data_IF_927216157415
#
_entry.id   IF_927216157415
#
_cell.length_a   1.000
_cell.length_b   1.000
_cell.length_c   1.000
_cell.angle_alpha   90.00
_cell.angle_beta   90.00
_cell.angle_gamma   90.00
#
_symmetry.space_group_name_H-M   'P 1'
#
loop_
_entity.id
_entity.type
_entity.pdbx_description
1 polymer ?
#
# COMPACT_ATOMS: atom_id res chain seq x y z
N UNK A 1 27.29 37.03 -3.50
CA UNK A 1 25.85 36.83 -3.41
C UNK A 1 25.41 35.05 -4.31
N UNK A 2 26.18 34.47 -5.16
CA UNK A 2 25.61 33.34 -5.18
C UNK A 2 26.79 32.35 -4.62
N UNK A 3 27.93 32.81 -4.20
CA UNK A 3 27.79 31.67 -2.49
C UNK A 3 27.24 31.65 -1.30
N UNK A 4 26.55 32.54 -1.37
CA UNK A 4 25.35 32.12 -0.11
C UNK A 4 24.06 31.24 -0.92
N UNK A 5 24.01 31.37 -1.89
CA UNK A 5 23.00 30.58 -2.78
C UNK A 5 22.74 28.69 -2.77
N UNK A 6 24.78 28.08 -2.93
CA UNK A 6 25.07 27.39 -3.06
C UNK A 6 25.41 26.25 -1.39
N UNK A 7 25.14 27.55 -0.43
CA UNK A 7 25.79 27.05 1.08
C UNK A 7 23.88 26.53 1.03
N UNK A 8 22.95 26.87 0.45
CA UNK A 8 21.41 26.65 1.07
C UNK A 8 20.97 25.57 0.28
N UNK A 9 21.60 25.29 -1.09
CA UNK A 9 21.40 24.47 -1.73
C UNK A 9 21.63 22.86 -1.08
N UNK A 10 23.06 23.18 -0.49
CA UNK A 10 23.98 22.28 0.22
C UNK A 10 23.45 21.74 1.34
N UNK A 11 22.65 22.59 2.20
CA UNK A 11 22.32 22.52 3.35
C UNK A 11 21.06 22.06 3.20
N UNK A 12 20.22 22.04 2.47
CA UNK A 12 18.80 21.18 1.62
C UNK A 12 18.93 20.11 1.11
N UNK A 13 20.06 19.59 0.36
CA UNK A 13 20.48 18.55 0.30
C UNK A 13 20.76 17.57 1.14
N UNK A 14 21.54 18.04 1.95
CA UNK A 14 21.81 17.48 3.26
C UNK A 14 20.94 16.72 4.04
N UNK A 15 19.66 17.83 4.60
CA UNK A 15 18.46 17.36 4.74
C UNK A 15 17.47 16.24 3.95
N UNK A 16 17.37 16.80 2.89
CA UNK A 16 16.91 15.67 2.19
C UNK A 16 17.23 14.30 2.70
N UNK A 17 18.79 13.84 2.22
CA UNK A 17 19.44 12.86 2.69
C UNK A 17 19.42 12.18 3.99
N UNK A 18 19.80 13.00 4.94
CA UNK A 18 19.51 12.38 5.98
C UNK A 18 18.05 12.36 6.82
N UNK A 19 16.90 13.06 6.32
CA UNK A 19 15.64 12.44 6.25
C UNK A 19 15.05 11.14 5.37
N UNK A 20 16.14 10.27 4.64
CA UNK A 20 15.91 9.07 3.56
C UNK A 20 15.40 9.37 2.08
N UNK A 21 14.77 10.63 1.89
CA UNK A 21 13.88 11.35 1.16
C UNK A 21 14.85 10.79 -0.18
N UNK A 22 15.93 11.36 -0.75
CA UNK A 22 16.74 10.85 -1.54
C UNK A 22 17.22 9.47 -1.61
N UNK A 23 17.41 9.16 -0.57
CA UNK A 23 17.60 7.09 -0.39
C UNK A 23 16.17 6.25 -1.30
N UNK A 24 14.70 6.56 -0.78
CA UNK A 24 13.48 6.41 -0.80
C UNK A 24 13.79 6.54 -2.23
N UNK A 25 13.60 8.23 -2.83
CA UNK A 25 13.51 8.56 -4.50
C UNK A 25 14.35 7.17 -5.38
N UNK A 26 15.90 7.30 -4.70
CA UNK A 26 16.63 6.84 -5.54
C UNK A 26 16.03 4.81 -5.64
N UNK A 27 15.92 4.20 -4.35
CA UNK A 27 15.77 3.30 -4.17
C UNK A 27 14.14 2.92 -4.89
N UNK A 28 12.95 3.75 -5.16
CA UNK A 28 12.04 3.56 -5.70
C UNK A 28 12.10 3.56 -7.06
N UNK A 29 13.27 4.87 -7.36
CA UNK A 29 13.72 5.20 -9.34
C UNK A 29 14.59 4.08 -9.38
N UNK A 30 15.23 3.00 -8.56
CA UNK A 30 15.84 1.79 -9.00
C UNK A 30 14.92 0.69 -9.03
N UNK A 31 13.92 0.38 -8.17
CA UNK A 31 13.00 -0.27 -8.44
C UNK A 31 12.02 -0.43 -9.34
N UNK A 32 12.03 0.63 -10.09
CA UNK A 32 10.62 1.33 -11.31
C UNK A 32 11.61 0.69 -12.41
N UNK A 33 13.04 0.89 -12.25
CA UNK A 33 13.67 0.77 -13.32
C UNK A 33 14.43 -0.38 -13.84
N UNK A 34 14.27 -1.18 -12.46
CA UNK A 34 14.31 -2.94 -12.06
C UNK A 34 13.09 -3.44 -12.84
N UNK A 35 11.93 -3.01 -12.05
CA UNK A 35 10.29 -3.25 -12.47
C UNK A 35 10.27 -2.99 -14.47
N UNK A 36 10.93 -1.85 -15.16
CA UNK A 36 10.51 -1.58 -16.32
C UNK A 36 11.66 -2.80 -17.15
N UNK A 37 12.82 -2.92 -16.79
CA UNK A 37 13.76 -4.09 -17.23
C UNK A 37 13.39 -4.98 -17.21
N UNK A 38 12.54 -5.72 -15.48
CA UNK A 38 12.17 -7.01 -15.51
C UNK A 38 11.02 -7.33 -16.23
N UNK A 39 10.57 -6.24 -16.85
CA UNK A 39 9.30 -6.60 -17.31
C UNK A 39 9.61 -6.66 -18.87
N UNK A 40 11.00 -7.03 -19.29
CA UNK A 40 11.29 -6.78 -20.37
C UNK A 40 10.77 -8.11 -21.76
N UNK A 41 9.38 -8.71 -21.17
CA UNK A 41 8.54 -8.18 -22.25
C UNK A 41 8.24 -7.03 -23.40
N UNK A 42 9.25 -6.67 -23.62
CA UNK A 42 9.16 -5.35 -24.45
C UNK A 42 8.50 -5.87 -25.65
N UNK A 43 8.09 -6.80 -26.36
CA UNK A 43 8.01 -7.44 -27.52
C UNK A 43 6.38 -7.18 -27.13
N UNK A 44 6.17 -7.42 -25.84
CA UNK A 44 4.34 -7.55 -25.37
C UNK A 44 3.98 -6.22 -24.79
N UNK A 45 4.27 -5.34 -24.85
CA UNK A 45 3.88 -3.97 -24.60
C UNK A 45 3.77 -2.96 -25.89
N UNK A 46 4.27 -3.52 -26.58
CA UNK A 46 4.12 -3.02 -28.21
C UNK A 46 2.95 -3.91 -28.79
N UNK A 47 2.73 -4.98 -28.59
CA UNK A 47 1.74 -5.63 -28.96
C UNK A 47 -0.08 -5.25 -28.53
N UNK A 48 0.11 -4.82 -27.37
CA UNK A 48 -1.40 -4.66 -26.74
C UNK A 48 -1.77 -2.82 -27.24
N UNK A 49 -0.68 -1.92 -27.86
CA UNK A 49 -1.37 -1.19 -28.79
C UNK A 49 -1.40 -1.71 -30.23
N UNK A 50 -2.98 -2.31 -30.16
CA UNK A 50 -3.26 -1.74 -31.98
C UNK A 50 -2.64 -0.85 -32.65
N UNK A 51 -1.84 -1.87 -33.73
CA UNK A 51 -1.10 -0.88 -34.41
C UNK A 51 -1.58 0.21 -34.90
N UNK A 52 -0.82 1.34 -34.54
CA UNK A 52 -1.28 2.95 -34.58
C UNK A 52 -1.26 3.40 -36.08
N UNK A 53 -2.50 3.80 -36.71
CA UNK A 53 -2.15 4.10 -37.81
C UNK A 53 -1.32 5.46 -37.98
N UNK A 54 -0.86 5.40 -39.17
CA UNK A 54 0.17 6.47 -39.29
C UNK A 54 -0.42 7.79 -39.14
N UNK A 55 -1.72 7.92 -39.05
CA UNK A 55 -2.26 9.08 -38.85
C UNK A 55 -2.49 9.16 -37.11
N UNK A 56 -2.60 8.28 -36.15
CA UNK A 56 -2.87 8.61 -34.82
C UNK A 56 -1.14 8.86 -34.40
N UNK A 57 0.28 8.31 -35.16
CA UNK A 57 1.02 8.67 -34.66
C UNK A 57 1.01 10.62 -35.35
N UNK A 58 1.15 10.53 -36.23
CA UNK A 58 1.19 11.87 -36.87
C UNK A 58 0.04 12.92 -35.58
N UNK A 59 -1.09 12.54 -35.28
CA UNK A 59 -1.61 13.49 -34.50
C UNK A 59 -0.96 13.33 -33.21
N UNK A 60 0.28 12.38 -32.83
CA UNK A 60 0.65 12.56 -31.52
C UNK A 60 2.02 12.99 -31.64
N UNK A 61 2.64 13.16 -32.88
CA UNK A 61 3.64 14.27 -33.21
C UNK A 61 3.57 15.51 -33.18
N UNK A 62 2.32 16.03 -33.79
CA UNK A 62 1.58 17.24 -34.13
C UNK A 62 1.54 17.91 -32.54
N UNK A 63 1.25 17.22 -31.11
CA UNK A 63 0.87 17.32 -30.42
C UNK A 63 1.97 17.66 -29.46
N UNK A 64 3.01 16.76 -29.84
CA UNK A 64 4.63 16.59 -29.18
C UNK A 64 5.16 17.91 -29.75
N UNK A 65 4.63 17.76 -31.28
CA UNK A 65 5.44 19.32 -31.60
C UNK A 65 4.64 20.86 -31.04
N UNK A 66 3.57 20.91 -30.77
CA UNK A 66 3.00 22.34 -29.94
C UNK A 66 3.90 22.30 -28.23
N UNK A 67 3.66 20.57 -27.78
CA UNK A 67 3.95 20.92 -26.19
C UNK A 67 5.63 21.25 -26.10
N UNK A 68 6.31 21.12 -27.26
CA UNK A 68 7.92 21.16 -27.42
C UNK A 68 8.34 22.56 -27.70
N UNK A 69 7.37 23.05 -28.21
CA UNK A 69 7.56 24.75 -28.79
C UNK A 69 6.79 25.42 -27.60
N UNK A 70 6.36 25.52 -27.16
CA UNK A 70 5.74 26.38 -25.54
C UNK A 70 6.33 25.94 -24.53
N UNK A 71 7.45 24.98 -24.92
CA UNK A 71 8.48 24.91 -23.54
C UNK A 71 7.63 24.25 -22.36
N UNK A 72 6.22 23.51 -22.49
CA UNK A 72 6.09 22.46 -21.33
C UNK A 72 6.27 21.24 -21.21
N UNK A 73 7.91 21.49 -20.50
CA UNK A 73 8.99 19.89 -20.89
C UNK A 73 8.50 19.00 -19.81
N UNK A 74 7.80 19.27 -18.63
CA UNK A 74 7.10 18.11 -17.85
C UNK A 74 6.28 17.40 -18.37
N UNK A 75 4.88 18.37 -19.11
CA UNK A 75 3.71 17.59 -19.91
C UNK A 75 4.47 16.72 -20.95
N UNK A 76 5.32 17.21 -21.47
CA UNK A 76 5.77 16.40 -22.39
C UNK A 76 6.35 14.97 -22.29
N UNK A 77 7.58 15.47 -21.20
CA UNK A 77 7.89 14.34 -20.23
C UNK A 77 6.68 13.09 -20.30
N UNK A 78 5.79 13.21 -19.48
CA UNK A 78 4.18 12.46 -18.72
C UNK A 78 3.99 11.88 -20.57
N UNK A 79 3.67 12.50 -21.81
CA UNK A 79 2.83 12.59 -22.64
C UNK A 79 3.97 11.55 -23.74
N UNK A 80 5.44 11.52 -23.62
CA UNK A 80 6.63 10.53 -24.21
C UNK A 80 6.36 9.44 -23.29
N UNK A 81 6.28 9.13 -22.38
CA UNK A 81 6.13 8.04 -21.42
C UNK A 81 4.60 7.30 -21.76
N UNK A 82 3.66 8.01 -22.65
CA UNK A 82 2.16 7.30 -22.49
C UNK A 82 2.15 7.42 -24.04
N UNK A 83 2.46 8.13 -24.96
CA UNK A 83 2.65 7.97 -26.63
C UNK A 83 4.34 7.61 -26.94
N UNK A 84 4.55 6.44 -27.18
CA UNK A 84 6.02 6.24 -28.11
C UNK A 84 6.09 6.81 -29.29
N UNK A 85 6.56 8.30 -29.25
CA UNK A 85 7.27 9.27 -30.12
C UNK A 85 8.49 8.25 -30.69
N UNK A 86 8.86 8.13 -32.01
CA UNK A 86 9.81 7.47 -32.70
C UNK A 86 10.74 8.47 -32.92
N UNK A 87 10.88 9.86 -32.62
CA UNK A 87 11.23 11.31 -32.57
C UNK A 87 11.94 11.29 -31.67
N UNK A 88 12.93 11.61 -30.78
CA UNK A 88 13.64 12.25 -30.10
C UNK A 88 14.50 13.89 -30.12
N UNK A 89 13.28 14.26 -29.68
CA UNK A 89 13.16 16.05 -29.64
C UNK A 89 14.57 16.52 -29.14
N UNK A 90 15.45 15.36 -28.10
CA UNK A 90 16.50 16.23 -27.16
C UNK A 90 17.93 16.03 -28.27
N UNK A 91 17.80 15.47 -29.32
CA UNK A 91 18.73 14.68 -29.93
C UNK A 91 18.89 15.93 -31.34
N UNK A 92 17.91 16.82 -31.25
CA UNK A 92 18.15 17.77 -32.32
C UNK A 92 18.95 18.95 -32.28
N UNK A 93 20.36 18.52 -32.77
CA UNK A 93 20.92 19.68 -32.32
C UNK A 93 21.48 20.44 -33.56
N UNK A 94 21.02 21.60 -33.80
CA UNK A 94 20.61 22.31 -35.17
C UNK A 94 22.26 21.74 -35.92
N UNK A 95 22.05 21.28 -37.11
CA UNK A 95 22.79 21.27 -38.25
C UNK A 95 23.12 23.13 -38.71
N UNK A 96 24.25 23.40 -38.08
CA UNK A 96 25.25 24.89 -38.75
C UNK A 96 26.02 24.25 -38.98
N UNK A 97 25.89 24.21 -40.53
CA UNK A 97 27.56 24.11 -41.22
C UNK A 97 27.77 25.41 -41.83
N UNK A 98 28.55 26.12 -41.44
CA UNK A 98 28.81 27.61 -41.87
C UNK A 98 28.09 28.92 -41.34
N UNK A 99 29.27 29.54 -40.12
CA UNK A 99 29.18 30.90 -40.09
C UNK A 99 28.41 31.96 -40.25
N UNK A 100 27.60 32.04 -39.16
CA UNK A 100 27.94 33.85 -38.56
C UNK A 100 27.23 34.09 -37.49
N UNK A 101 27.55 34.95 -36.95
CA UNK A 101 27.45 35.17 -34.93
C UNK A 101 26.50 35.94 -35.17
N UNK A 102 25.43 35.68 -35.00
CA UNK A 102 24.06 36.72 -34.53
C UNK A 102 23.21 35.84 -33.46
N UNK A 103 23.28 35.81 -32.00
CA UNK A 103 22.22 35.49 -31.11
C UNK A 103 21.40 36.33 -31.29
N UNK A 104 20.46 35.52 -32.43
CA UNK A 104 18.94 34.63 -31.92
C UNK A 104 18.90 33.42 -31.64
N UNK A 105 18.12 33.39 -30.66
CA UNK A 105 17.04 32.00 -30.37
C UNK A 105 16.68 31.24 -31.12
N UNK A 106 17.72 29.85 -31.74
CA UNK A 106 17.50 29.41 -32.45
C UNK A 106 16.10 28.23 -31.90
N UNK A 107 15.13 28.49 -32.47
CA UNK A 107 14.17 27.89 -31.65
C UNK A 107 13.64 26.39 -32.01
N UNK A 108 14.02 25.52 -31.63
CA UNK A 108 13.82 24.15 -31.67
C UNK A 108 12.50 23.58 -32.73
N UNK A 109 12.84 23.47 -34.15
CA UNK A 109 11.82 23.17 -34.71
C UNK A 109 11.92 21.54 -35.40
N UNK A 110 11.39 20.79 -36.01
CA UNK A 110 11.12 20.13 -36.44
C UNK A 110 12.14 19.63 -37.70
N UNK A 111 12.65 19.09 -38.07
CA UNK A 111 13.08 18.75 -39.48
C UNK A 111 12.47 18.61 -40.58
N UNK A 112 12.65 19.36 -41.83
CA UNK A 112 11.88 19.81 -42.61
C UNK A 112 11.04 18.20 -43.53
N UNK A 113 11.94 17.26 -43.21
CA UNK A 113 11.44 15.76 -44.00
C UNK A 113 10.40 15.23 -43.19
N UNK A 114 10.08 15.50 -41.51
CA UNK A 114 8.90 15.39 -41.31
C UNK A 114 8.13 15.73 -41.01
N UNK A 115 8.27 17.12 -41.45
CA UNK A 115 6.65 18.30 -42.12
C UNK A 115 6.75 17.66 -43.33
N UNK A 116 7.00 17.48 -44.28
CA UNK A 116 6.76 17.13 -45.39
C UNK A 116 5.85 15.45 -45.50
N UNK A 117 5.95 14.67 -44.55
CA UNK A 117 5.66 13.26 -44.26
C UNK A 117 4.10 13.68 -43.37
N UNK A 118 4.34 14.11 -42.22
CA UNK A 118 3.40 14.67 -41.75
C UNK A 118 1.98 15.54 -43.00
N UNK A 119 2.56 16.20 -43.93
CA UNK A 119 1.41 16.65 -44.55
C UNK A 119 0.98 15.44 -45.58
N UNK A 120 2.41 14.87 -46.48
CA UNK A 120 1.55 14.07 -46.94
C UNK A 120 0.57 12.65 -46.40
N UNK A 121 0.60 12.54 -45.40
CA UNK A 121 0.04 11.32 -44.86
C UNK A 121 -1.45 11.85 -44.21
N UNK A 122 -1.15 13.54 -44.22
CA UNK A 122 -2.97 14.30 -43.95
C UNK A 122 -3.53 14.45 -44.99
N UNK A 123 -3.01 14.13 -46.07
CA UNK A 123 -3.50 14.32 -47.72
C UNK A 123 -2.83 15.54 -48.02
N UNK A 124 -1.93 16.57 -47.65
CA UNK A 124 -1.89 17.38 -48.12
C UNK A 124 -0.74 17.00 -49.14
N UNK A 125 -0.40 17.42 -50.49
CA UNK A 125 1.01 17.57 -50.87
C UNK A 125 1.95 18.28 -50.68
N UNK A 126 3.00 18.03 -50.25
CA UNK A 126 4.24 19.17 -49.81
C UNK A 126 4.43 20.25 -51.09
N UNK A 127 4.11 19.50 -52.57
CA UNK A 127 4.73 20.49 -53.51
C UNK A 127 3.60 21.15 -53.83
N UNK A 128 2.45 21.62 -53.80
CA UNK A 128 1.09 22.37 -53.64
C UNK A 128 1.04 23.47 -53.09
N UNK A 129 0.73 24.74 -53.53
CA UNK A 129 0.51 26.14 -53.21
C UNK A 129 0.25 25.78 -51.66
N UNK A 130 -0.62 25.32 -51.44
CA UNK A 130 -1.53 24.50 -50.02
C UNK A 130 -0.05 24.44 -49.44
N UNK A 131 0.35 23.73 -49.56
CA UNK A 131 1.42 22.69 -48.66
C UNK A 131 2.76 23.55 -48.39
N UNK A 132 3.26 24.15 -49.53
CA UNK A 132 4.60 25.46 -49.50
C UNK A 132 4.09 26.39 -49.09
N UNK A 133 2.85 26.65 -48.62
CA UNK A 133 2.17 27.51 -48.12
C UNK A 133 2.59 27.80 -46.39
N UNK A 134 1.90 26.37 -45.94
CA UNK A 134 1.87 25.39 -44.57
C UNK A 134 4.06 25.44 -44.42
N UNK A 135 4.70 25.21 -45.18
CA UNK A 135 6.07 24.47 -44.87
C UNK A 135 6.49 26.04 -44.96
N UNK A 136 6.57 27.07 -45.51
CA UNK A 136 7.05 28.73 -45.75
C UNK A 136 6.43 29.21 -44.24
N UNK A 137 4.89 29.42 -43.80
CA UNK A 137 4.87 29.99 -42.34
C UNK A 137 5.57 29.03 -41.66
N UNK A 138 6.01 27.67 -41.18
CA UNK A 138 6.49 26.92 -40.47
C UNK A 138 7.67 27.15 -40.06
N UNK A 139 8.22 27.13 -41.43
CA UNK A 139 9.96 27.77 -41.24
C UNK A 139 10.30 28.88 -40.95
N UNK A 140 9.33 29.92 -41.44
CA UNK A 140 9.53 31.56 -41.13
C UNK A 140 8.65 32.19 -39.43
N UNK A 141 7.34 31.73 -39.39
CA UNK A 141 6.82 32.09 -37.92
C UNK A 141 7.42 30.77 -37.01
N UNK A 142 7.63 31.52 -35.39
CA UNK A 142 7.31 30.72 -34.02
C UNK A 142 6.32 29.96 -33.84
N UNK A 143 5.55 29.38 -34.36
CA UNK A 143 4.36 28.72 -34.51
C UNK A 143 4.19 27.24 -34.72
N UNK A 144 3.83 26.07 -33.72
CA UNK A 144 3.63 24.98 -34.12
C UNK A 144 2.86 24.25 -35.65
N UNK A 145 3.25 23.35 -36.03
CA UNK A 145 2.61 22.88 -37.30
C UNK A 145 1.47 22.41 -37.29
N UNK A 146 1.05 22.36 -35.92
CA UNK A 146 -0.69 21.96 -35.62
C UNK A 146 -1.58 23.59 -36.30
N UNK A 147 -1.02 24.60 -35.67
CA UNK A 147 -1.57 26.02 -35.52
C UNK A 147 -1.21 26.37 -37.01
N UNK A 148 -0.53 26.28 -38.13
CA UNK A 148 -0.26 26.47 -38.91
C UNK A 148 -1.32 25.71 -40.06
N UNK A 149 -1.69 24.05 -40.04
CA UNK A 149 -2.83 23.68 -39.81
C UNK A 149 -4.14 23.73 -40.03
N UNK A 150 -4.00 24.34 -38.57
CA UNK A 150 -5.67 24.81 -38.76
C UNK A 150 -5.42 26.36 -39.06
N UNK A 151 -4.80 26.92 -39.34
CA UNK A 151 -4.91 28.49 -39.95
C UNK A 151 -5.45 27.98 -41.36
N UNK A 152 -4.64 27.00 -42.23
CA UNK A 152 -5.14 26.55 -43.25
C UNK A 152 -6.73 25.83 -43.48
N UNK A 153 -7.23 26.04 -42.48
CA UNK A 153 -8.51 25.24 -42.38
C UNK A 153 -9.72 26.15 -42.39
N UNK A 154 -9.23 27.72 -41.66
CA UNK A 154 -10.22 28.55 -42.29
C UNK A 154 -11.03 28.74 -43.26
N UNK A 155 -12.29 29.13 -42.86
CA UNK A 155 -13.17 28.54 -44.07
C UNK A 155 -13.18 30.13 -44.92
N UNK A 156 -12.03 29.98 -45.95
CA UNK A 156 -12.43 30.64 -47.35
C UNK A 156 -12.86 29.81 -48.44
N UNK A 157 -14.15 30.45 -48.76
CA UNK A 157 -14.81 29.62 -49.97
C UNK A 157 -15.49 27.75 -49.99
N UNK A 158 -16.33 27.84 -50.19
CA UNK A 158 -16.87 26.31 -50.39
C UNK A 158 -16.84 26.97 -52.10
N UNK A 159 -16.06 27.16 -52.78
CA UNK A 159 -16.36 27.33 -54.33
C UNK A 159 -16.31 25.39 -54.73
N UNK A 160 -17.21 25.03 -54.42
CA UNK A 160 -17.13 23.21 -55.67
C UNK A 160 -17.14 24.34 -56.80
N UNK A 161 -16.69 23.93 -57.86
CA UNK A 161 -16.41 24.18 -59.29
C UNK A 161 -17.38 23.82 -59.44
N UNK A 162 -18.39 25.44 -60.06
CA UNK A 162 -19.36 24.96 -60.64
C UNK A 162 -18.46 25.16 -62.38
N UNK A 163 -18.32 24.19 -62.70
CA UNK A 163 -18.50 24.05 -63.68
C UNK A 163 -18.95 22.77 -64.93
N UNK A 164 -20.03 23.23 -65.31
CA UNK A 164 -20.40 22.37 -66.38
C UNK A 164 -22.07 22.94 -66.22
N UNK A 165 -21.91 24.56 -67.02
CA UNK A 165 -22.97 24.59 -67.87
C UNK A 165 -23.65 24.60 -69.60
N UNK A 166 -23.32 23.64 -69.39
CA UNK A 166 -24.09 22.98 -70.75
C UNK A 166 -25.60 23.44 -71.23
N UNK A 167 -25.40 24.45 -72.71
CA UNK A 167 -26.82 24.94 -72.73
C UNK A 167 -27.60 23.70 -73.03
N UNK A 168 -28.81 23.70 -72.63
CA UNK A 168 -30.60 23.36 -73.78
C UNK A 168 -31.04 24.10 -73.70
N UNK A 169 -31.37 24.93 -74.79
CA UNK A 169 -32.26 25.47 -75.11
C UNK A 169 -34.04 24.65 -75.30
N UNK A 170 -34.73 25.05 -74.19
CA UNK A 170 -35.86 24.43 -74.04
C UNK A 170 -36.90 25.48 -74.74
N UNK A 171 -37.11 25.09 -76.29
CA UNK A 171 -37.84 25.99 -77.07
C UNK A 171 -39.50 25.08 -76.80
N UNK A 172 -40.20 25.49 -76.08
CA UNK A 172 -41.77 25.36 -76.00
C UNK A 172 -42.31 24.49 -76.97
N UNK A 173 -42.73 23.48 -77.38
CA UNK A 173 -43.88 23.11 -78.51
C UNK A 173 -44.93 22.29 -77.85
N UNK A 174 -46.02 22.93 -77.54
CA UNK A 174 -46.95 22.36 -76.83
C UNK A 174 -47.62 21.02 -78.08
N UNK A 175 -47.40 20.20 -77.58
CA UNK A 175 -47.79 19.19 -79.04
C UNK A 175 -49.31 18.36 -77.98
N UNK A 176 -50.27 18.09 -78.26
CA UNK A 176 -51.31 17.75 -78.90
C UNK A 176 -51.19 16.32 -77.85
N UNK A 177 -52.21 15.58 -77.16
CA UNK A 177 -52.89 14.44 -76.87
C UNK A 177 -53.38 13.68 -78.09
N UNK A 178 -52.19 12.51 -78.42
CA UNK A 178 -53.22 11.55 -79.52
C UNK A 178 -52.94 10.59 -79.04
N UNK A 179 -54.22 9.82 -78.47
CA UNK A 179 -54.12 8.50 -78.17
C UNK A 179 -54.07 7.37 -79.20
N UNK A 180 -52.53 6.94 -78.07
CA UNK A 180 -51.98 5.42 -78.46
C UNK A 180 -52.18 4.64 -77.43
N UNK A 181 -52.42 3.23 -77.92
CA UNK A 181 -52.71 1.75 -76.73
C UNK A 181 -51.04 1.70 -77.23
N UNK A 182 -50.24 2.02 -77.65
CA UNK A 182 -48.64 2.26 -76.99
C UNK A 182 -48.10 2.88 -76.13
N UNK A 183 -48.59 3.67 -75.66
CA UNK A 183 -48.52 4.51 -74.38
C UNK A 183 -49.14 3.96 -73.37
N UNK A 184 -50.16 3.03 -73.01
CA UNK A 184 -50.88 1.82 -72.39
C UNK A 184 -49.77 1.06 -71.39
N UNK A 185 -48.61 0.52 -72.95
CA UNK A 185 -47.76 -0.78 -73.09
C UNK A 185 -47.02 -0.24 -72.34
N UNK A 186 -46.09 1.05 -72.58
CA UNK A 186 -45.01 2.03 -71.77
C UNK A 186 -45.53 1.76 -70.51
N UNK A 187 -46.14 2.60 -70.21
CA UNK A 187 -46.69 2.84 -68.68
C UNK A 187 -47.08 1.66 -67.40
N UNK A 188 -47.82 0.41 -68.35
CA UNK A 188 -47.72 -0.64 -67.60
C UNK A 188 -46.27 -1.31 -66.90
N UNK A 189 -45.39 -1.38 -68.19
CA UNK A 189 -44.06 -2.17 -68.00
C UNK A 189 -43.42 -0.89 -67.16
N UNK A 190 -44.03 0.61 -66.91
CA UNK A 190 -43.21 1.01 -65.53
C UNK A 190 -43.56 0.98 -64.74
N UNK A 191 -44.73 1.01 -64.16
CA UNK A 191 -45.71 0.38 -63.25
C UNK A 191 -45.46 -0.72 -62.51
N UNK A 192 -45.01 -1.64 -63.51
CA UNK A 192 -44.15 -2.85 -62.98
C UNK A 192 -42.81 -3.04 -62.48
N UNK A 193 -42.01 -2.34 -62.88
CA UNK A 193 -40.84 -1.87 -62.46
C UNK A 193 -40.85 -1.30 -61.29
N UNK A 194 -42.18 -0.05 -60.93
CA UNK A 194 -42.03 0.54 -59.75
C UNK A 194 -42.14 -0.46 -58.89
N UNK A 195 -43.16 -1.20 -58.66
CA UNK A 195 -43.44 -2.29 -58.50
C UNK A 195 -42.77 -3.10 -57.34
N UNK A 196 -41.81 -3.62 -58.74
CA UNK A 196 -40.29 -4.34 -58.25
C UNK A 196 -39.22 -3.57 -57.30
N UNK A 197 -39.48 -2.32 -57.43
CA UNK A 197 -38.43 -1.07 -56.88
C UNK A 197 -38.73 -1.47 -55.87
N UNK A 198 -40.28 -1.39 -55.32
CA UNK A 198 -40.50 -0.89 -54.31
C UNK A 198 -40.65 -1.86 -53.34
N UNK A 199 -40.77 -3.67 -53.84
CA UNK A 199 -40.66 -4.82 -53.46
C UNK A 199 -39.44 -4.66 -52.36
N UNK A 200 -38.78 -4.51 -53.61
CA UNK A 200 -36.64 -4.71 -53.41
C UNK A 200 -36.55 -3.63 -52.02
N UNK A 201 -37.46 -2.11 -52.46
CA UNK A 201 -37.00 -1.40 -51.24
C UNK A 201 -37.64 -1.83 -49.86
N UNK A 202 -38.62 -2.39 -49.57
CA UNK A 202 -39.59 -3.09 -48.36
C UNK A 202 -38.46 -4.00 -48.12
N UNK A 203 -37.93 -5.04 -48.29
CA UNK A 203 -37.18 -5.77 -48.21
C UNK A 203 -35.81 -5.44 -47.48
N UNK A 204 -34.60 -4.67 -47.87
CA UNK A 204 -33.97 -4.10 -48.08
C UNK A 204 -34.18 -3.20 -46.34
N UNK A 205 -35.80 -2.64 -45.98
CA UNK A 205 -35.80 -1.68 -44.59
C UNK A 205 -36.00 -2.65 -43.64
N UNK A 206 -36.61 -3.87 -44.19
CA UNK A 206 -36.61 -5.15 -43.57
C UNK A 206 -35.62 -5.28 -42.79
N UNK A 207 -34.97 -5.93 -43.91
CA UNK A 207 -33.37 -5.96 -43.34
C UNK A 207 -32.40 -5.14 -42.28
N UNK A 208 -32.73 -4.44 -43.08
CA UNK A 208 -31.78 -3.11 -41.96
C UNK A 208 -32.73 -2.81 -40.53
N UNK A 209 -34.19 -3.00 -40.72
CA UNK A 209 -34.25 -3.04 -39.26
C UNK A 209 -34.18 -3.91 -38.37
N UNK A 210 -34.13 -5.51 -38.91
CA UNK A 210 -33.67 -7.11 -38.27
C UNK A 210 -32.30 -6.63 -37.83
N UNK A 211 -31.07 -6.09 -38.42
CA UNK A 211 -29.38 -5.55 -38.08
C UNK A 211 -30.13 -4.53 -37.29
N UNK A 212 -30.48 -3.48 -37.45
CA UNK A 212 -30.71 -2.63 -35.98
C UNK A 212 -30.83 -2.89 -34.49
N UNK A 213 -32.13 -3.89 -34.71
CA UNK A 213 -32.57 -4.72 -33.35
C UNK A 213 -31.76 -5.44 -33.20
N UNK A 214 -30.62 -5.82 -33.87
CA UNK A 214 -29.83 -6.90 -33.33
C UNK A 214 -28.71 -6.44 -32.47
N UNK A 215 -28.63 -5.02 -32.91
CA UNK A 215 -26.93 -3.86 -32.84
C UNK A 215 -27.74 -3.60 -31.42
N UNK A 216 -28.95 -3.09 -30.80
CA UNK A 216 -29.89 -2.64 -30.02
C UNK A 216 -29.63 -3.51 -28.97
N UNK A 217 -29.99 -4.65 -29.34
CA UNK A 217 -30.30 -6.18 -28.01
C UNK A 217 -29.00 -6.30 -27.67
N UNK A 218 -27.45 -6.44 -28.32
CA UNK A 218 -26.04 -6.89 -28.16
C UNK A 218 -26.01 -5.42 -27.48
N UNK A 219 -25.94 -4.02 -27.24
CA UNK A 219 -26.04 -2.74 -26.74
C UNK A 219 -26.55 -3.24 -25.30
N UNK A 220 -27.71 -3.24 -25.26
CA UNK A 220 -28.63 -4.02 -24.38
C UNK A 220 -28.04 -5.02 -23.00
N UNK A 221 -27.66 -6.22 -24.36
CA UNK A 221 -27.04 -6.74 -23.06
C UNK A 221 -25.77 -6.14 -22.37
N UNK A 222 -24.61 -5.47 -23.57
CA UNK A 222 -23.32 -4.93 -22.76
C UNK A 222 -23.85 -4.02 -21.87
N UNK A 223 -25.01 -3.25 -21.83
CA UNK A 223 -25.02 -2.56 -20.97
C UNK A 223 -25.53 -3.09 -19.36
N UNK A 224 -26.06 -3.69 -19.81
CA UNK A 224 -26.53 -4.72 -18.16
C UNK A 224 -25.92 -5.38 -17.55
N UNK A 225 -24.18 -6.04 -18.56
CA UNK A 225 -22.98 -6.71 -17.96
C UNK A 225 -22.34 -5.16 -17.21
N UNK A 226 -22.14 -3.89 -17.68
CA UNK A 226 -21.95 -3.21 -17.22
C UNK A 226 -22.29 -2.73 -15.58
N UNK A 227 -23.65 -2.43 -15.70
CA UNK A 227 -24.30 -2.17 -15.00
C UNK A 227 -24.34 -3.20 -13.94
N UNK A 228 -24.36 -4.57 -13.78
CA UNK A 228 -23.62 -5.63 -12.71
C UNK A 228 -22.77 -5.25 -12.25
N UNK A 229 -21.37 -5.36 -13.53
CA UNK A 229 -19.97 -4.85 -12.89
C UNK A 229 -19.49 -3.49 -12.08
N UNK A 230 -20.38 -2.85 -12.08
CA UNK A 230 -20.23 -1.17 -11.54
C UNK A 230 -20.99 -2.01 -9.89
N UNK A 231 -22.70 -2.10 -10.16
CA UNK A 231 -22.82 -2.68 -8.94
C UNK A 231 -22.19 -3.71 -8.48
N UNK A 232 -21.06 -4.43 -8.79
CA UNK A 232 -20.05 -5.40 -8.08
C UNK A 232 -19.10 -4.49 -7.34
N UNK A 233 -19.00 -3.31 -7.89
CA UNK A 233 -17.56 -2.55 -7.54
C UNK A 233 -17.95 -1.41 -6.54
N UNK A 234 -19.20 -1.18 -6.69
CA UNK A 234 -19.44 -0.21 -5.23
C UNK A 234 -20.00 -1.08 -4.09
N UNK A 235 -20.12 -1.98 -4.24
CA UNK A 235 -20.08 -3.39 -3.03
C UNK A 235 -18.52 -3.29 -2.55
N UNK A 236 -17.81 -3.59 -3.38
CA UNK A 236 -16.42 -3.87 -2.60
C UNK A 236 -15.30 -2.64 -2.22
N UNK A 237 -16.28 -1.55 -3.17
CA UNK A 237 -15.99 -0.27 -2.39
C UNK A 237 -16.51 0.23 -0.76
N UNK A 238 -17.81 -0.60 -0.95
CA UNK A 238 -18.38 0.07 0.18
C UNK A 238 -17.99 -0.97 1.58
N UNK A 239 -17.42 -2.21 1.19
CA UNK A 239 -16.72 -3.06 1.64
C UNK A 239 -15.21 -2.46 2.59
N UNK A 240 -14.70 -1.90 1.56
CA UNK A 240 -13.48 -1.62 1.84
C UNK A 240 -13.41 -0.28 2.90
N UNK A 241 -14.49 0.83 2.18
CA UNK A 241 -14.90 1.76 3.76
C UNK A 241 -14.82 1.22 4.74
N UNK A 242 -15.78 0.40 4.88
CA UNK A 242 -16.02 -0.27 6.09
C UNK A 242 -14.65 -0.59 6.94
N UNK A 243 -14.05 -1.51 6.50
CA UNK A 243 -12.34 -2.16 6.90
C UNK A 243 -11.62 -0.81 7.27
N UNK A 244 -11.68 -0.19 6.20
CA UNK A 244 -10.82 1.25 6.79
C UNK A 244 -11.42 1.73 8.26
N UNK A 245 -12.64 1.63 7.90
CA UNK A 245 -13.32 2.86 9.36
C UNK A 245 -12.37 1.62 10.29
N UNK A 246 -12.99 0.33 10.34
CA UNK A 246 -12.35 -0.41 11.47
C UNK A 246 -11.24 -0.21 12.03
N UNK A 247 -10.31 -0.51 11.13
CA UNK A 247 -8.99 -0.16 10.78
C UNK A 247 -7.98 1.31 11.95
N UNK A 248 -9.17 2.21 11.50
CA UNK A 248 -9.03 3.40 11.83
C UNK A 248 -9.28 3.54 13.32
N UNK A 249 -10.64 2.66 14.04
CA UNK A 249 -10.68 2.77 14.92
C UNK A 249 -9.65 1.61 16.28
N UNK A 250 -9.29 0.68 15.21
CA UNK A 250 -8.72 -0.28 15.77
C UNK A 250 -6.92 1.00 16.04
N UNK A 251 -6.77 1.26 15.09
CA UNK A 251 -5.18 1.96 15.13
C UNK A 251 -5.49 3.11 16.57
N UNK A 252 -6.29 3.66 16.55
CA UNK A 252 -7.11 4.77 17.62
C UNK A 252 -6.88 3.65 19.05
N UNK A 253 -7.22 2.77 19.25
CA UNK A 253 -7.44 2.18 20.47
C UNK A 253 -5.87 1.78 20.82
N UNK A 254 -5.45 1.12 19.97
CA UNK A 254 -4.21 0.51 20.25
C UNK A 254 -2.92 1.70 20.68
N UNK A 255 -2.90 3.20 19.65
CA UNK A 255 -2.54 4.10 20.13
C UNK A 255 -2.91 4.89 22.05
N UNK A 256 -3.85 4.41 22.21
CA UNK A 256 -4.76 5.05 23.23
C UNK A 256 -4.28 3.87 24.41
N UNK A 257 -3.94 3.02 23.89
CA UNK A 257 -3.68 1.84 25.40
C UNK A 257 -1.69 2.10 25.22
N UNK A 258 -1.01 2.24 24.06
CA UNK A 258 0.06 2.50 24.36
C UNK A 258 0.48 3.87 24.96
N UNK A 259 -0.38 4.91 25.18
CA UNK A 259 -0.05 6.04 25.83
C UNK A 259 -0.46 5.96 27.19
N UNK A 260 -1.52 4.85 27.50
CA UNK A 260 -1.88 4.93 28.75
C UNK A 260 -0.98 3.63 29.51
N UNK A 261 -0.09 2.59 28.88
CA UNK A 261 0.65 1.76 29.33
C UNK A 261 2.34 2.49 29.36
N UNK A 262 2.43 3.81 28.36
CA UNK A 262 3.35 4.55 28.76
C UNK A 262 3.64 5.62 29.81
N UNK A 263 2.18 5.45 30.10
CA UNK A 263 1.82 6.68 31.77
C UNK A 263 2.41 5.72 32.79
N UNK A 264 1.98 4.40 32.83
CA UNK A 264 2.26 3.73 33.82
C UNK A 264 3.43 3.23 34.22
N UNK A 265 4.31 3.24 33.16
CA UNK A 265 5.81 2.69 32.77
C UNK A 265 6.79 3.92 33.85
N UNK A 266 6.68 5.41 33.55
CA UNK A 266 6.78 6.39 34.01
C UNK A 266 6.44 6.46 35.44
N UNK A 267 5.03 6.17 35.57
CA UNK A 267 4.53 6.02 36.83
C UNK A 267 5.76 5.25 38.14
N UNK A 268 5.98 4.05 37.33
CA UNK A 268 6.57 2.95 38.30
C UNK A 268 8.27 3.64 38.14
N UNK A 269 8.66 4.23 37.23
CA UNK A 269 9.61 4.54 36.90
C UNK A 269 10.16 6.02 38.01
N UNK A 270 9.14 6.01 38.44
CA UNK A 270 9.82 7.24 39.44
C UNK A 270 9.72 6.93 40.75
N UNK A 271 8.78 5.76 40.83
CA UNK A 271 8.86 4.76 42.07
C UNK A 271 9.58 4.23 42.61
N UNK A 272 10.18 3.77 41.17
CA UNK A 272 11.86 2.59 41.70
C UNK A 272 12.84 3.66 41.62
N UNK A 273 12.77 5.04 41.26
CA UNK A 273 13.78 5.79 40.97
C UNK A 273 13.50 6.06 43.12
N UNK A 274 12.47 6.73 43.00
CA UNK A 274 12.65 7.07 44.55
C UNK A 274 12.86 6.05 45.84
N UNK A 275 12.37 4.95 45.61
CA UNK A 275 12.77 3.85 46.75
C UNK A 275 14.72 3.35 46.25
N UNK A 276 15.02 3.23 44.78
CA UNK A 276 16.49 3.56 44.73
C UNK A 276 17.63 4.52 45.79
N UNK A 277 16.74 5.38 45.85
CA UNK A 277 17.44 6.96 46.87
C UNK A 277 17.21 6.52 47.80
N UNK A 278 16.35 6.01 48.55
CA UNK A 278 15.96 5.61 49.35
C UNK A 278 16.75 4.51 49.94
N UNK A 279 17.04 3.71 49.42
CA UNK A 279 17.79 1.96 49.58
C UNK A 279 19.14 2.65 49.50
N UNK A 280 19.41 3.66 48.35
CA UNK A 280 21.41 4.29 48.75
C UNK A 280 21.60 5.02 49.92
N UNK A 281 20.60 5.43 50.59
CA UNK A 281 20.37 6.43 51.87
C UNK A 281 20.83 5.50 52.57
N UNK A 282 20.23 4.39 52.88
CA UNK A 282 19.96 3.73 54.11
C UNK A 282 21.30 2.63 53.77
N UNK A 283 21.88 1.94 52.59
CA UNK A 283 23.28 1.85 52.17
C UNK A 283 24.42 2.25 53.06
N UNK A 284 24.57 3.85 52.63
CA UNK A 284 25.53 4.85 53.13
C UNK A 284 25.10 4.77 55.08
N UNK A 285 24.19 4.58 55.55
CA UNK A 285 23.91 4.79 56.92
C UNK A 285 24.57 3.38 57.63
N UNK A 286 23.85 2.09 56.76
CA UNK A 286 24.92 1.26 57.23
C UNK A 286 26.22 0.99 57.38
N UNK A 287 26.79 1.51 56.01
CA UNK A 287 28.19 1.49 56.14
C UNK A 287 28.79 2.60 56.95
N UNK A 288 28.47 3.61 57.12
CA UNK A 288 28.88 4.25 58.28
C UNK A 288 28.93 3.53 59.66
N UNK A 289 27.98 2.95 60.14
CA UNK A 289 27.84 2.14 60.94
C UNK A 289 28.09 1.04 61.31
N UNK A 290 28.92 0.52 60.02
CA UNK A 290 29.83 -0.62 60.42
C UNK A 290 31.32 -0.16 60.39
N UNK A 291 31.71 1.15 59.56
CA UNK A 291 32.68 1.55 60.46
C UNK A 291 33.36 2.29 61.76
N UNK A 292 32.02 2.77 61.95
CA UNK A 292 31.65 2.88 63.18
C UNK A 292 32.29 1.85 64.24
N UNK A 293 31.62 0.17 63.98
CA UNK A 293 31.55 -1.04 64.87
C UNK A 293 33.04 -1.46 64.27
N UNK A 294 33.75 -1.08 63.41
CA UNK A 294 35.21 -1.65 62.87
C UNK A 294 36.06 -0.43 63.51
N UNK A 295 36.13 0.64 63.94
CA UNK A 295 36.78 1.20 65.08
C UNK A 295 36.46 0.91 66.09
N UNK A 296 35.23 0.44 66.62
CA UNK A 296 35.30 0.06 67.63
C UNK A 296 35.86 -1.67 68.39
N UNK A 297 35.89 -2.25 67.31
CA UNK A 297 36.72 -3.32 67.40
C UNK A 297 38.14 -3.16 67.06
N UNK A 298 39.18 -2.14 66.89
CA UNK A 298 40.24 -1.57 66.62
C UNK A 298 40.81 -1.49 68.15
N UNK A 299 39.53 -0.45 68.53
CA UNK A 299 40.05 0.01 70.23
C UNK A 299 39.59 -1.72 71.29
N UNK A 300 39.26 -2.33 70.90
CA UNK A 300 38.52 -3.77 72.11
C UNK A 300 40.10 -4.30 71.91
N UNK A 301 40.91 -4.07 70.59
CA UNK A 301 41.95 -4.75 70.24
C UNK A 301 43.09 -4.38 71.35
N UNK A 302 43.26 -3.19 70.82
CA UNK A 302 44.59 -2.54 71.24
C UNK A 302 43.87 -2.72 73.06
N UNK A 303 42.84 -2.60 73.46
CA UNK A 303 42.46 -2.71 75.23
C UNK A 303 43.10 -3.93 75.72
N UNK A 304 42.65 -5.36 74.73
CA UNK A 304 43.33 -6.53 75.25
C UNK A 304 44.63 -6.61 74.77
N UNK A 305 45.45 -5.89 74.11
CA UNK A 305 46.81 -5.87 74.31
C UNK A 305 47.49 -4.98 75.26
N UNK A 306 46.79 -4.19 75.42
CA UNK A 306 47.38 -3.38 76.68
C UNK A 306 47.27 -4.28 77.99
N UNK A 307 45.86 -4.89 78.53
CA UNK A 307 45.70 -5.92 79.23
C UNK A 307 46.47 -6.89 79.66
N UNK A 308 46.67 -7.45 78.16
CA UNK A 308 48.01 -8.58 78.15
C UNK A 308 49.09 -7.89 78.49
N UNK A 309 49.65 -6.58 78.01
CA UNK A 309 51.10 -6.37 78.50
C UNK A 309 51.07 -5.59 79.88
N UNK A 310 50.07 -5.35 80.82
CA UNK A 310 49.58 -5.04 82.28
C UNK A 310 49.69 -6.60 82.93
N UNK A 311 49.15 -7.56 82.41
CA UNK A 311 49.55 -8.99 83.22
C UNK A 311 50.82 -9.58 82.98
N UNK A 312 51.91 -9.13 82.27
CA UNK A 312 53.17 -9.68 81.51
C UNK A 312 54.05 -8.69 82.79
N UNK A 313 53.43 -7.59 83.12
CA UNK A 313 54.42 -6.72 83.54
C UNK A 313 54.08 -6.84 85.04
N UNK A 314 53.08 -7.83 85.71
CA UNK A 314 53.32 -7.91 87.18
C UNK A 314 53.53 -9.22 87.43
N UNK A 315 54.67 -8.97 88.84
CA UNK A 315 55.65 -10.35 89.19
C UNK A 315 54.30 -11.08 89.67
N UNK A 316 54.79 -12.29 89.81
CA UNK A 316 53.78 -13.98 90.01
C UNK A 316 54.07 -13.61 91.49
N UNK A 317 53.80 -13.43 92.43
CA UNK A 317 53.48 -14.05 93.66
C UNK A 317 52.27 -14.93 93.91
N UNK A 318 52.73 -16.44 94.34
CA UNK A 318 51.45 -16.83 95.29
C UNK A 318 50.41 -16.15 95.57
N UNK A 319 49.20 -17.06 95.46
CA UNK A 319 48.64 -17.18 96.36
C UNK A 319 47.03 -17.96 95.85
N UNK A 320 46.71 -18.86 95.84
CA UNK A 320 45.61 -19.59 96.53
C UNK A 320 44.56 -19.13 97.13
N UNK A 321 43.54 -18.51 96.63
CA UNK A 321 42.76 -18.38 97.19
C UNK A 321 41.00 -18.76 96.30
N UNK A 322 40.32 -20.17 96.59
CA UNK A 322 39.31 -20.45 96.43
C UNK A 322 38.07 -18.82 96.71
N UNK A 323 37.71 -18.97 95.66
CA UNK A 323 36.23 -18.30 95.62
C UNK A 323 35.38 -19.12 94.81
N UNK A 324 34.35 -19.27 94.79
CA UNK A 324 33.06 -19.31 94.23
C UNK A 324 32.65 -18.08 93.47
N UNK A 325 33.07 -18.36 92.41
CA UNK A 325 32.06 -17.57 91.09
C UNK A 325 30.83 -18.45 91.01
N UNK A 326 30.05 -18.50 91.52
CA UNK A 326 28.56 -19.04 90.99
C UNK A 326 28.99 -17.98 89.88
N UNK A 327 28.48 -18.81 88.88
CA UNK A 327 27.86 -18.58 87.34
C UNK A 327 26.45 -17.85 87.72
N UNK A 328 26.96 -15.94 87.35
CA UNK A 328 25.76 -15.62 87.24
C UNK A 328 25.40 -15.92 85.78
N UNK A 329 24.53 -16.82 85.66
CA UNK A 329 23.42 -17.72 84.82
C UNK A 329 23.48 -15.81 84.60
N UNK A 330 23.56 -14.98 83.63
CA UNK A 330 22.98 -13.73 83.22
C UNK A 330 21.93 -14.10 82.34
N UNK A 331 20.98 -13.66 83.27
CA UNK A 331 19.14 -13.61 82.62
C UNK A 331 19.20 -13.40 81.45
N UNK A 332 19.94 -14.38 80.63
CA UNK A 332 19.26 -14.33 79.02
C UNK A 332 17.84 -14.38 78.79
N UNK A 333 16.74 -14.13 79.67
CA UNK A 333 15.60 -14.36 79.39
C UNK A 333 15.06 -12.94 78.91
N UNK A 334 15.60 -12.15 79.13
CA UNK A 334 15.36 -10.35 78.41
C UNK A 334 15.47 -10.73 76.83
N UNK A 335 17.25 -11.02 76.44
CA UNK A 335 17.10 -11.07 74.92
C UNK A 335 16.52 -12.50 74.39
N UNK A 336 16.20 -13.19 74.98
CA UNK A 336 15.16 -14.13 74.48
C UNK A 336 14.18 -14.31 74.47
N UNK A 337 13.48 -13.10 75.34
CA UNK A 337 12.01 -13.04 75.42
C UNK A 337 11.78 -11.98 74.01
N UNK A 338 13.05 -10.67 73.74
CA UNK A 338 13.35 -9.66 72.43
C UNK A 338 12.89 -10.31 71.60
N UNK A 339 14.02 -11.60 71.29
CA UNK A 339 14.49 -12.03 70.39
C UNK A 339 12.96 -13.01 69.94
N UNK A 340 11.74 -13.74 71.11
CA UNK A 340 10.75 -14.79 70.80
C UNK A 340 9.54 -13.02 70.26
N UNK A 341 9.87 -12.07 70.52
CA UNK A 341 8.90 -11.26 70.46
C UNK A 341 8.81 -10.67 68.95
N UNK A 342 10.37 -10.02 68.49
CA UNK A 342 10.63 -9.92 66.92
C UNK A 342 10.37 -11.14 66.24
N UNK A 343 10.58 -12.23 66.67
CA UNK A 343 10.25 -13.29 65.92
C UNK A 343 9.01 -13.61 65.53
N UNK A 344 7.67 -13.60 66.83
CA UNK A 344 6.41 -13.07 66.56
C UNK A 344 5.99 -12.06 65.71
N UNK A 345 6.69 -11.11 65.25
CA UNK A 345 6.28 -10.29 64.68
C UNK A 345 6.50 -9.91 63.48
N UNK A 346 7.76 -10.41 63.01
CA UNK A 346 8.18 -11.18 61.83
C UNK A 346 7.24 -12.12 61.06
N UNK A 347 7.21 -13.06 61.57
CA UNK A 347 5.83 -14.14 61.09
C UNK A 347 4.93 -13.76 61.11
N UNK A 348 4.19 -12.31 61.89
CA UNK A 348 2.44 -12.10 62.04
C UNK A 348 2.54 -11.22 60.97
N UNK A 349 3.77 -10.31 60.34
CA UNK A 349 4.19 -9.54 59.40
C UNK A 349 3.92 -9.91 57.77
N UNK A 350 4.98 -11.02 58.38
CA UNK A 350 5.24 -12.08 56.95
C UNK A 350 3.53 -13.05 56.84
N UNK A 351 2.81 -13.39 57.89
CA UNK A 351 1.33 -13.78 58.00
C UNK A 351 0.43 -12.68 56.70
N UNK A 352 0.23 -11.39 57.19
CA UNK A 352 -0.47 -10.36 56.75
C UNK A 352 0.45 -10.26 55.44
N UNK A 353 1.14 -10.51 54.72
CA UNK A 353 1.85 -10.07 53.81
C UNK A 353 1.76 -11.24 52.71
N UNK A 354 1.49 -12.69 53.18
CA UNK A 354 1.09 -13.48 52.24
C UNK A 354 -0.72 -13.73 52.60
N UNK A 355 -1.29 -13.23 53.63
CA UNK A 355 -2.74 -13.20 53.13
C UNK A 355 -2.84 -12.18 52.15
N UNK A 356 -2.47 -10.56 52.20
CA UNK A 356 -2.33 -9.72 51.27
C UNK A 356 -1.94 -10.36 49.79
N UNK A 357 -1.29 -11.53 49.86
CA UNK A 357 -1.14 -11.91 48.40
C UNK A 357 -1.97 -13.03 47.86
N UNK A 358 -2.80 -13.79 48.94
CA UNK A 358 -3.76 -14.39 48.82
C UNK A 358 -5.09 -13.50 48.56
N UNK A 359 -5.36 -12.75 48.49
CA UNK A 359 -6.43 -11.90 48.34
C UNK A 359 -6.03 -10.92 46.82
N UNK A 360 -5.08 -11.07 46.57
CA UNK A 360 -4.91 -10.36 45.43
C UNK A 360 -4.86 -11.32 44.69
N UNK A 361 -4.18 -12.55 44.73
CA UNK A 361 -4.65 -13.99 43.96
C UNK A 361 -6.03 -13.93 43.40
N UNK A 362 -6.77 -14.54 44.73
CA UNK A 362 -8.09 -14.28 44.65
C UNK A 362 -9.07 -13.15 43.77
N UNK A 363 -8.71 -12.16 43.66
CA UNK A 363 -9.24 -11.35 43.16
C UNK A 363 -8.37 -11.32 41.38
N UNK A 364 -7.14 -11.78 41.11
CA UNK A 364 -6.62 -11.75 40.19
C UNK A 364 -7.56 -13.20 38.90
N UNK A 365 -7.71 -14.06 39.86
CA UNK A 365 -8.47 -15.65 39.58
C UNK A 365 -9.70 -14.84 38.97
N UNK A 366 -10.40 -14.16 39.99
CA UNK A 366 -11.61 -13.68 39.67
C UNK A 366 -11.69 -12.79 38.41
N UNK A 367 -11.26 -11.83 38.26
CA UNK A 367 -10.79 -11.00 36.94
C UNK A 367 -10.61 -12.00 35.70
N UNK A 368 -9.80 -12.86 35.91
CA UNK A 368 -9.33 -13.58 34.91
C UNK A 368 -10.61 -14.43 34.57
N UNK A 369 -10.96 -15.46 35.60
CA UNK A 369 -12.50 -15.89 35.16
C UNK A 369 -13.94 -15.27 34.51
N UNK A 370 -13.74 -13.90 34.96
CA UNK A 370 -14.91 -13.13 34.67
C UNK A 370 -14.27 -12.84 33.04
N UNK A 371 -13.08 -12.52 32.44
CA UNK A 371 -12.67 -12.30 31.41
C UNK A 371 -13.24 -13.79 30.08
N UNK A 372 -12.49 -14.84 30.89
CA UNK A 372 -12.67 -16.21 30.12
C UNK A 372 -14.06 -16.10 29.92
N UNK A 373 -14.95 -16.31 30.61
CA UNK A 373 -16.56 -16.06 30.70
C UNK A 373 -17.26 -15.03 29.15
N UNK A 374 -16.52 -13.78 29.52
CA UNK A 374 -16.93 -12.64 28.61
C UNK A 374 -16.36 -13.61 27.43
N UNK A 375 -14.56 -13.91 27.22
CA UNK A 375 -14.64 -14.47 25.92
C UNK A 375 -15.39 -15.39 25.23
N UNK A 376 -15.81 -16.55 25.76
CA UNK A 376 -16.77 -17.60 25.66
C UNK A 376 -17.64 -17.16 25.39
N UNK A 377 -18.14 -16.06 25.78
CA UNK A 377 -19.81 -15.62 25.31
C UNK A 377 -19.69 -14.97 23.92
N UNK A 378 -18.73 -14.38 23.69
CA UNK A 378 -18.37 -13.66 22.05
C UNK A 378 -18.28 -14.58 21.42
N UNK A 379 -17.58 -15.51 21.58
CA UNK A 379 -17.15 -17.20 20.97
C UNK A 379 -18.38 -17.74 20.66
N UNK A 380 -19.17 -17.98 21.31
CA UNK A 380 -20.96 -18.34 21.11
C UNK A 380 -21.27 -17.31 20.06
N UNK A 381 -21.42 -16.25 20.54
CA UNK A 381 -22.18 -15.31 20.10
C UNK A 381 -21.37 -14.75 18.13
N UNK A 382 -20.38 -15.25 17.96
CA UNK A 382 -19.61 -15.22 16.90
C UNK A 382 -20.10 -16.49 15.97
N UNK A 383 -20.05 -17.58 16.39
CA UNK A 383 -20.37 -18.80 16.28
C UNK A 383 -21.76 -18.95 15.45
N UNK A 384 -22.83 -18.55 16.54
CA UNK A 384 -24.29 -18.21 16.21
C UNK A 384 -24.21 -16.68 15.19
N UNK A 385 -23.68 -16.17 14.67
CA UNK A 385 -23.57 -14.96 13.47
C UNK A 385 -23.24 -15.60 12.72
N UNK A 386 -22.08 -16.91 12.83
CA UNK A 386 -21.58 -17.94 11.65
C UNK A 386 -22.61 -18.79 10.87
N UNK A 387 -23.72 -18.76 11.30
CA UNK A 387 -24.54 -20.01 11.16
C UNK A 387 -25.72 -20.06 10.10
N UNK A 388 -25.62 -18.69 9.57
CA UNK A 388 -26.84 -17.77 8.67
C UNK A 388 -26.58 -18.03 7.08
N UNK A 389 -25.43 -18.43 6.61
CA UNK A 389 -24.80 -18.83 5.71
C UNK A 389 -24.51 -20.47 4.85
N UNK A 390 -25.63 -20.99 4.42
CA UNK A 390 -25.64 -22.41 3.98
C UNK A 390 -24.30 -22.86 3.32
N UNK A 391 -24.84 -24.49 4.13
CA UNK A 391 -23.96 -25.13 3.43
C UNK A 391 -22.31 -25.82 4.14
N UNK A 392 -22.43 -27.20 4.25
CA UNK A 392 -22.96 -28.14 4.50
C UNK A 392 -22.43 -28.94 5.65
N UNK A 393 -23.04 -29.07 6.42
CA UNK A 393 -23.14 -30.18 7.99
C UNK A 393 -22.16 -31.37 7.95
N UNK A 394 -20.70 -31.18 8.73
CA UNK A 394 -20.36 -32.16 8.98
C UNK A 394 -19.28 -32.09 10.12
N UNK A 395 -19.75 -32.41 11.27
CA UNK A 395 -18.96 -32.25 12.51
C UNK A 395 -19.83 -32.73 13.81
N UNK A 396 -20.57 -33.60 13.86
CA UNK A 396 -21.03 -33.98 15.21
C UNK A 396 -20.06 -33.75 16.21
N UNK A 397 -19.55 -32.75 17.31
CA UNK A 397 -19.06 -32.79 18.40
C UNK A 397 -19.96 -33.22 18.85
N UNK A 398 -19.24 -34.50 19.67
CA UNK A 398 -19.81 -35.24 21.02
C UNK A 398 -19.54 -34.13 22.14
N UNK A 399 -20.15 -33.94 23.21
CA UNK A 399 -19.82 -33.59 24.21
C UNK A 399 -19.61 -34.76 24.96
N UNK A 400 -17.91 -34.99 25.70
CA UNK A 400 -17.77 -35.54 26.85
C UNK A 400 -16.84 -34.78 27.93
N UNK A 401 -17.79 -35.00 29.06
CA UNK A 401 -17.21 -34.23 30.24
C UNK A 401 -15.95 -35.24 30.31
N UNK A 402 -14.87 -34.22 30.15
CA UNK A 402 -13.32 -34.64 31.66
C UNK A 402 -13.56 -33.81 32.25
N UNK A 403 -13.90 -34.44 33.76
CA UNK A 403 -13.66 -33.89 34.86
C UNK A 403 -12.44 -34.23 35.16
N UNK A 404 -12.38 -32.97 36.06
CA UNK A 404 -10.85 -32.96 36.44
C UNK A 404 -10.30 -34.15 37.34
N UNK A 405 -8.99 -34.84 37.03
CA UNK A 405 -8.37 -35.66 37.83
C UNK A 405 -6.69 -34.98 37.85
N UNK A 406 -6.24 -35.05 38.78
CA UNK A 406 -4.48 -34.35 38.52
C UNK A 406 -4.13 -35.92 38.90
N UNK A 407 -3.38 -35.69 37.63
CA UNK A 407 -1.90 -36.68 37.83
C UNK A 407 -1.93 -37.58 36.30
N UNK A 408 -2.19 -37.01 35.10
CA UNK A 408 -1.89 -37.44 34.00
C UNK A 408 -1.11 -36.23 33.05
N UNK A 409 -0.31 -35.60 33.57
CA UNK A 409 0.36 -33.99 32.23
C UNK A 409 0.90 -34.81 31.31
N UNK A 410 1.64 -36.42 31.26
CA UNK A 410 2.33 -36.40 30.35
C UNK A 410 2.04 -37.44 29.25
N UNK A 411 1.18 -38.51 29.53
CA UNK A 411 -0.07 -38.97 28.71
C UNK A 411 -1.00 -38.51 28.03
N UNK A 412 -1.40 -37.48 28.04
CA UNK A 412 -2.10 -36.89 27.73
C UNK A 412 -1.74 -36.20 26.43
N UNK A 413 -0.40 -35.59 27.03
CA UNK A 413 -0.06 -34.56 25.72
C UNK A 413 1.00 -35.41 25.07
N UNK A 414 1.32 -36.86 24.94
CA UNK A 414 1.77 -37.69 24.18
C UNK A 414 0.29 -38.32 23.14
N UNK A 415 -0.53 -38.16 23.33
CA UNK A 415 -1.85 -38.88 23.01
C UNK A 415 -2.57 -37.74 22.23
N UNK A 416 -2.52 -36.51 22.50
CA UNK A 416 -2.48 -35.38 21.79
C UNK A 416 -1.81 -35.38 20.74
N UNK A 417 -0.32 -35.58 21.10
CA UNK A 417 0.65 -35.49 19.61
C UNK A 417 0.22 -36.75 18.48
N UNK A 418 0.17 -37.62 19.19
CA UNK A 418 -0.31 -39.11 18.26
C UNK A 418 -1.45 -38.86 17.36
N UNK A 419 -2.45 -38.46 17.83
CA UNK A 419 -3.34 -38.12 17.12
C UNK A 419 -3.06 -36.91 16.33
N UNK A 420 -2.47 -35.73 16.54
CA UNK A 420 -2.50 -34.86 15.53
C UNK A 420 -0.92 -34.89 14.56
N UNK A 421 -0.07 -36.56 14.68
CA UNK A 421 0.42 -36.55 13.45
C UNK A 421 -0.29 -37.23 12.47
N UNK A 422 -0.93 -38.67 13.51
CA UNK A 422 -2.00 -39.39 12.44
C UNK A 422 -3.37 -38.58 11.62
N UNK A 423 -3.41 -37.30 11.78
CA UNK A 423 -3.98 -36.60 11.21
C UNK A 423 -3.13 -35.92 9.96
N UNK A 424 -2.23 -34.95 10.52
CA UNK A 424 -0.94 -34.77 9.60
C UNK A 424 -0.39 -35.76 8.25
N UNK A 425 -0.75 -37.32 8.73
CA UNK A 425 -0.11 -38.39 8.18
C UNK A 425 -1.35 -38.58 6.94
N UNK A 426 -2.73 -38.43 7.41
CA UNK A 426 -4.21 -38.49 6.35
C UNK A 426 -3.88 -37.45 5.64
N UNK A 427 -3.29 -36.08 6.04
CA UNK A 427 -3.57 -34.94 5.15
C UNK A 427 -2.86 -34.66 4.08
N UNK A 428 -1.15 -35.28 4.64
CA UNK A 428 -0.19 -35.64 3.72
C UNK A 428 -0.73 -36.76 2.42
N UNK A 429 -1.19 -37.92 2.65
CA UNK A 429 -1.63 -38.38 1.79
C UNK A 429 -2.69 -37.86 0.87
N UNK A 430 -3.44 -37.20 1.11
CA UNK A 430 -4.51 -36.58 0.08
C UNK A 430 -3.70 -35.77 -0.06
N UNK A 431 -2.88 -34.73 -0.08
CA UNK A 431 -1.85 -33.63 -0.76
C UNK A 431 -1.74 -34.59 -1.97
N UNK A 432 -0.96 -36.08 -1.48
CA UNK A 432 0.37 -36.46 -2.70
C UNK A 432 -1.44 -37.16 -3.83
N UNK A 433 -2.49 -37.36 -3.55
CA UNK A 433 -3.58 -37.96 -4.23
C UNK A 433 -3.65 -36.63 -4.76
N UNK A 434 -4.13 -35.60 -4.16
CA UNK A 434 -4.35 -34.61 -4.98
C UNK A 434 -3.02 -34.16 -6.26
N UNK A 435 -2.04 -34.24 -5.82
CA UNK A 435 -0.41 -33.69 -6.65
C UNK A 435 -0.56 -34.87 -7.92
N UNK A 436 -1.01 -36.08 -7.25
CA UNK A 436 -0.81 -37.36 -8.51
C UNK A 436 -2.01 -37.31 -9.56
N UNK A 437 -3.25 -36.89 -8.95
CA UNK A 437 -4.84 -36.70 -9.91
C UNK A 437 -4.07 -35.57 -10.78
N UNK A 438 -3.66 -34.17 -10.17
CA UNK A 438 -3.10 -33.28 -11.13
C UNK A 438 -2.70 -33.67 -12.27
N UNK A 439 -1.45 -34.16 -12.16
CA UNK A 439 -0.37 -34.75 -13.01
C UNK A 439 -0.92 -35.64 -13.90
N UNK A 440 -1.66 -36.55 -13.70
CA UNK A 440 -2.19 -37.73 -14.34
C UNK A 440 -3.12 -36.93 -15.73
N UNK A 441 -4.13 -35.90 -14.81
CA UNK A 441 -5.15 -35.21 -15.59
C UNK A 441 -3.85 -33.88 -16.89
N UNK A 442 -3.37 -33.99 -16.45
CA UNK A 442 -2.44 -33.20 -17.34
C UNK A 442 -1.62 -33.53 -18.57
N UNK A 443 -1.99 -34.54 -18.29
CA UNK A 443 -1.06 -35.78 -19.15
C UNK A 443 -1.79 -36.33 -20.32
N UNK A 444 -3.32 -36.15 -20.88
CA UNK A 444 -4.84 -36.71 -21.53
C UNK A 444 -4.73 -35.51 -22.75
#
# INVERSE_FOLDING_TARGET
MESAMEADYSTVYSWFDKCGIISNIRTHLRYNLVKALRNKDLSKTFEKNTAKSAKQYIYDLLVADYLWNYNYVYTLSVFSSEAPLLINFNNVKCTQSGTDENHGKVKQKLQSDYVCHVLETLGIEPRKDRGQSILKDYAENDVPLLLCLLRQIKPTDINFSNENNERCEANNVEHRAMQTEEAENVVSKEKSKIIVAKKKLIQQKHLFSAQLQRKENKLKEQAAIMEEQLLMLQNKLDQAEKLIYNYNVKEKEFKDNIQQENMRILQRETELSTREKLLSQEANRLEKERDSYRHFESNLTKLQNELTKVKKEIPYADRTLNNNLKDAEVQTDFESFILSRNERNILSQEKQDLNGLVVEQQSRIEQLTSRVVYLLRKLEETQLRSHKVEMPSIIKVTNTNTIISENSSTEDILQDAKMRLRRLEEESIKADQYYFNFITNTSQ
#
